data_IF_001344019640
#
_entry.id   IF_001344019640
#
_cell.length_a   1.000
_cell.length_b   1.000
_cell.length_c   1.000
_cell.angle_alpha   90.00
_cell.angle_beta   90.00
_cell.angle_gamma   90.00
#
_symmetry.space_group_name_H-M   'P 1'
#
loop_
_entity.id
_entity.type
_entity.pdbx_description
1 polymer ?
#
# COMPACT_ATOMS: atom_id res chain seq x y z
N UNK A 1 -12.08 -15.12 19.57
CA UNK A 1 -13.03 -14.52 18.89
C UNK A 1 -11.63 -12.91 18.46
N UNK A 2 -10.94 -12.49 19.48
CA UNK A 2 -9.61 -11.55 19.13
C UNK A 2 -8.93 -11.95 17.77
N UNK A 3 -8.58 -13.13 18.09
CA UNK A 3 -7.48 -13.75 16.93
C UNK A 3 -7.96 -13.69 15.64
N UNK A 4 -9.37 -14.18 15.58
CA UNK A 4 -10.12 -14.33 14.22
C UNK A 4 -10.15 -12.62 13.31
N UNK A 5 -9.89 -11.55 14.46
CA UNK A 5 -10.40 -10.57 14.02
C UNK A 5 -9.07 -9.74 13.70
N UNK A 6 -8.05 -10.04 14.59
CA UNK A 6 -6.25 -9.80 13.82
C UNK A 6 -5.92 -10.24 12.56
N UNK A 7 -6.75 -11.44 12.49
CA UNK A 7 -5.89 -12.20 10.98
C UNK A 7 -6.83 -11.57 10.15
N UNK A 8 -8.57 -11.25 10.32
CA UNK A 8 -9.23 -10.68 9.54
C UNK A 8 -8.52 -9.28 9.24
N UNK A 9 -7.89 -8.62 9.72
CA UNK A 9 -7.63 -7.15 9.63
C UNK A 9 -6.43 -7.03 8.98
N UNK A 10 -5.33 -8.17 9.38
CA UNK A 10 -4.19 -8.38 8.88
C UNK A 10 -4.27 -8.64 7.40
N UNK A 11 -5.15 -9.54 7.00
CA UNK A 11 -5.26 -10.42 5.53
C UNK A 11 -5.92 -9.35 4.91
N UNK A 12 -7.25 -8.36 5.23
CA UNK A 12 -7.29 -6.99 4.48
C UNK A 12 -6.72 -5.80 4.54
N UNK A 13 -5.79 -5.44 5.82
CA UNK A 13 -4.60 -4.63 5.12
C UNK A 13 -3.51 -5.01 4.27
N UNK A 14 -3.22 -5.94 4.37
CA UNK A 14 -2.33 -7.10 3.64
C UNK A 14 -2.77 -6.76 1.67
N UNK A 15 -4.01 -7.12 1.54
CA UNK A 15 -4.94 -7.36 0.40
C UNK A 15 -4.32 -5.67 -0.38
N UNK A 16 -5.04 -5.12 0.48
CA UNK A 16 -5.65 -3.20 0.30
C UNK A 16 -3.94 -3.22 -0.26
N UNK A 17 -3.02 -3.18 0.64
CA UNK A 17 -1.57 -2.56 1.04
C UNK A 17 -1.19 -3.13 -0.72
N UNK A 18 -0.96 -4.29 -1.15
CA UNK A 18 -0.78 -4.96 -2.06
C UNK A 18 -1.35 -4.58 -3.19
N UNK A 19 -2.72 -4.64 -3.29
CA UNK A 19 -3.40 -4.08 -4.86
C UNK A 19 -3.52 -2.35 -4.95
N UNK A 20 -3.33 -1.68 -4.04
CA UNK A 20 -2.85 -0.32 -3.87
C UNK A 20 -1.69 -0.32 -4.39
N UNK A 21 -0.75 -0.75 -4.27
CA UNK A 21 0.75 -0.63 -4.08
C UNK A 21 1.03 -1.12 -5.81
N UNK A 22 0.32 -2.00 -6.58
CA UNK A 22 1.12 -2.57 -7.90
C UNK A 22 -0.17 -1.98 -8.65
N UNK A 23 -1.35 -1.42 -8.22
CA UNK A 23 -2.26 -0.12 -8.84
C UNK A 23 -1.20 0.82 -9.49
N UNK A 24 -0.85 1.78 -8.01
CA UNK A 24 -0.20 2.61 -8.43
C UNK A 24 1.37 2.77 -9.27
N UNK A 25 2.18 1.39 -9.17
CA UNK A 25 2.86 1.36 -9.70
C UNK A 25 2.66 1.06 -11.25
N UNK A 26 1.27 0.27 -11.32
CA UNK A 26 1.46 0.19 -12.65
C UNK A 26 0.48 1.52 -13.68
N UNK A 27 -0.14 2.25 -12.87
CA UNK A 27 -0.45 3.49 -13.30
C UNK A 27 0.55 4.52 -13.70
N UNK A 28 1.55 4.45 -12.83
CA UNK A 28 3.04 5.09 -12.67
C UNK A 28 3.56 4.71 -13.80
N UNK A 29 3.64 3.37 -14.20
CA UNK A 29 4.82 2.73 -15.40
C UNK A 29 3.43 3.09 -16.93
N UNK A 30 2.51 3.09 -16.83
CA UNK A 30 1.82 2.83 -18.18
C UNK A 30 0.90 4.78 -18.71
N UNK A 31 0.42 5.69 -17.67
CA UNK A 31 -0.06 6.40 -17.31
C UNK A 31 0.74 7.72 -17.63
N UNK A 32 2.07 7.58 -16.92
CA UNK A 32 3.02 8.57 -16.40
C UNK A 32 4.29 8.74 -16.76
N UNK A 33 4.84 9.72 -17.15
CA UNK A 33 6.56 9.84 -18.18
C UNK A 33 6.73 10.67 -16.69
N UNK A 34 8.10 10.44 -16.26
CA UNK A 34 9.00 9.21 -16.93
C UNK A 34 8.54 7.55 -16.25
N UNK A 35 8.65 6.93 -17.29
CA UNK A 35 7.86 5.54 -16.87
C UNK A 35 8.59 4.49 -15.91
N UNK A 36 9.44 4.62 -15.55
CA UNK A 36 11.17 4.36 -15.03
C UNK A 36 10.71 4.98 -13.25
N UNK A 37 9.79 5.44 -12.89
CA UNK A 37 9.39 6.19 -11.71
C UNK A 37 8.42 4.96 -11.39
N UNK A 38 7.45 4.64 -12.09
CA UNK A 38 6.69 3.28 -12.04
C UNK A 38 7.39 2.01 -11.71
N UNK A 39 8.75 1.32 -11.96
CA UNK A 39 9.44 0.55 -12.14
C UNK A 39 10.33 0.78 -10.94
N UNK A 40 10.36 1.92 -10.83
CA UNK A 40 11.23 2.15 -8.91
C UNK A 40 10.08 1.63 -7.96
N UNK A 41 9.30 2.46 -8.22
CA UNK A 41 7.58 2.32 -7.27
C UNK A 41 7.51 1.41 -7.13
N UNK A 42 7.64 0.03 -8.26
CA UNK A 42 7.60 -1.75 -7.62
C UNK A 42 8.47 -2.28 -6.86
N UNK A 43 9.68 -1.89 -6.77
CA UNK A 43 10.94 -2.32 -6.37
C UNK A 43 11.31 -1.81 -4.75
N UNK A 44 10.97 -0.24 -4.68
CA UNK A 44 10.64 0.67 -3.38
C UNK A 44 9.34 1.24 -3.08
N UNK A 45 9.19 0.02 -2.05
CA UNK A 45 7.25 0.81 -1.91
C UNK A 45 6.74 1.55 -1.36
N UNK A 46 7.82 3.01 -0.45
CA UNK A 46 7.54 3.86 -0.41
C UNK A 46 7.60 5.02 -1.33
N UNK A 47 7.94 4.47 -2.47
CA UNK A 47 8.14 5.23 -3.87
C UNK A 47 6.88 5.82 -4.20
N UNK A 48 6.14 4.84 -4.66
CA UNK A 48 4.86 4.45 -5.31
C UNK A 48 3.75 5.29 -4.24
N UNK A 49 3.68 5.91 -3.50
CA UNK A 49 2.51 6.69 -2.71
C UNK A 49 2.96 8.17 -2.96
N UNK A 50 4.90 8.48 -2.85
CA UNK A 50 5.27 10.07 -3.01
C UNK A 50 4.95 10.11 -4.33
N UNK A 51 5.32 9.23 -5.00
CA UNK A 51 5.16 9.67 -6.81
C UNK A 51 3.54 9.32 -7.41
N UNK A 52 2.74 8.97 -6.43
CA UNK A 52 1.01 8.91 -6.64
C UNK A 52 0.54 9.78 -6.11
N UNK A 53 1.35 10.61 -5.46
CA UNK A 53 0.65 12.05 -4.64
C UNK A 53 1.36 13.45 -5.62
N UNK A 54 2.24 13.49 -6.18
CA UNK A 54 3.19 14.21 -7.19
C UNK A 54 1.95 14.08 -8.67
N UNK A 55 2.08 13.23 -8.96
CA UNK A 55 1.06 12.44 -10.13
C UNK A 55 -0.59 12.53 -9.99
N UNK A 56 -1.10 13.17 -9.21
CA UNK A 56 -2.34 13.19 -8.56
C UNK A 56 -3.66 11.96 -8.38
N UNK A 57 -2.83 10.52 -7.93
CA UNK A 57 -3.54 9.38 -7.84
C UNK A 57 -3.63 9.18 -6.04
N UNK A 58 -4.35 11.05 -5.88
CA UNK A 58 -4.17 10.75 -3.88
C UNK A 58 -5.34 9.50 -3.03
N UNK A 59 -6.21 8.85 -3.82
CA UNK A 59 -7.27 8.39 -3.29
C UNK A 59 -6.19 6.93 -2.96
N UNK A 60 -5.25 6.75 -4.12
CA UNK A 60 -5.26 5.66 -4.31
C UNK A 60 -3.67 5.28 -2.91
N UNK A 61 -2.69 6.65 -3.14
CA UNK A 61 -1.88 6.92 -2.19
C UNK A 61 -2.40 6.84 -0.71
N UNK A 62 -3.64 7.16 -0.54
CA UNK A 62 -4.49 7.40 0.70
C UNK A 62 -4.28 5.66 1.35
N UNK A 63 -5.10 5.30 0.55
CA UNK A 63 -5.55 3.81 0.78
C UNK A 63 -4.51 3.36 0.94
N UNK A 64 -3.01 3.37 0.36
CA UNK A 64 -1.77 2.42 0.55
C UNK A 64 -1.86 3.21 1.78
N UNK A 65 -1.50 3.77 2.91
CA UNK A 65 -0.70 4.80 3.31
C UNK A 65 -1.80 3.87 4.31
N UNK A 66 -3.08 3.83 4.82
CA UNK A 66 -3.94 3.54 5.42
C UNK A 66 -3.68 2.32 5.46
N UNK A 67 -3.54 1.33 4.31
CA UNK A 67 -3.37 -0.36 4.58
C UNK A 67 -2.21 -0.39 5.22
N UNK A 68 -1.49 0.15 5.10
CA UNK A 68 -0.09 -0.10 5.93
C UNK A 68 0.03 0.43 7.59
N UNK A 69 -0.35 1.47 7.69
CA UNK A 69 -0.78 1.74 9.19
C UNK A 69 -1.41 0.42 9.83
N UNK A 70 -3.09 0.14 9.31
CA UNK A 70 -3.37 -0.69 10.26
C UNK A 70 -2.85 -2.14 9.87
N UNK A 71 -2.51 -2.75 8.79
CA UNK A 71 -1.01 -3.60 8.97
C UNK A 71 -0.18 -3.58 9.82
N UNK A 72 0.57 -2.68 10.11
CA UNK A 72 1.40 -2.69 11.11
C UNK A 72 1.01 -2.68 12.67
N UNK A 73 -0.16 -1.94 12.64
CA UNK A 73 -0.87 -2.24 13.92
C UNK A 73 -1.49 -3.12 14.61
N UNK A 74 -2.27 -4.07 13.28
CA UNK A 74 -2.82 -5.37 13.72
C UNK A 74 -1.48 -6.06 14.12
N UNK A 75 0.00 -6.50 13.01
CA UNK A 75 0.65 -6.96 13.23
C UNK A 75 1.40 -6.99 14.79
N UNK A 76 1.62 -5.53 15.39
CA UNK A 76 2.21 -5.35 16.84
C UNK A 76 1.13 -5.85 17.59
N UNK A 77 -0.36 -5.60 17.23
CA UNK A 77 -1.24 -6.21 17.99
C UNK A 77 -1.10 -7.62 18.29
N UNK A 78 -1.19 -8.36 17.22
CA UNK A 78 -0.65 -10.02 17.48
C UNK A 78 1.03 -10.59 18.12
N UNK A 79 1.95 -9.13 18.35
CA UNK A 79 2.72 -9.76 19.01
C UNK A 79 2.87 -9.99 20.24
N UNK A 80 2.09 -8.72 20.56
CA UNK A 80 2.15 -8.04 22.58
C UNK A 80 0.70 -9.09 23.21
N UNK A 81 -0.27 -10.13 22.50
CA UNK A 81 -1.29 -10.67 22.82
C UNK A 81 -0.98 -11.76 22.50
#
# INVERSE_FOLDING_TARGET
MRDILLLAVLLVAFALFVTTHVALAGRLTLHNHPRWRGVLALFVPPLAPIYGFREGYRRTSILWLVAIVLYSLALIASYLF
#
